data_IF_721980907042
#
_entry.id   IF_721980907042
#
_cell.length_a   1.000
_cell.length_b   1.000
_cell.length_c   1.000
_cell.angle_alpha   90.00
_cell.angle_beta   90.00
_cell.angle_gamma   90.00
#
_symmetry.space_group_name_H-M   'P 1'
#
loop_
_entity.id
_entity.type
_entity.pdbx_description
1 polymer ?
#
# COMPACT_ATOMS: atom_id res chain seq x y z
N UNK A 1 -7.45 22.30 12.96
CA UNK A 1 -7.68 21.94 11.92
C UNK A 1 -6.74 20.72 12.02
N UNK A 2 -6.52 19.61 12.55
CA UNK A 2 -5.76 18.43 13.04
C UNK A 2 -7.56 17.20 12.25
N UNK A 3 -7.00 16.53 12.07
CA UNK A 3 -8.09 15.21 11.62
C UNK A 3 -8.02 15.04 10.49
N UNK A 4 -7.76 14.87 9.42
CA UNK A 4 -7.99 13.99 7.79
C UNK A 4 -7.72 13.40 7.03
N UNK A 5 -6.35 12.96 7.60
CA UNK A 5 -5.39 11.78 7.04
C UNK A 5 -4.80 11.02 8.48
N UNK A 6 -5.35 10.90 8.81
CA UNK A 6 -4.92 9.57 10.19
C UNK A 6 -4.83 8.51 10.06
N UNK A 7 -5.44 8.17 8.93
CA UNK A 7 -5.63 6.45 8.22
C UNK A 7 -4.95 6.14 6.93
N UNK A 8 -4.09 6.89 6.53
CA UNK A 8 -3.14 6.48 5.60
C UNK A 8 -1.81 5.62 5.95
N UNK A 9 -1.80 3.95 5.75
CA UNK A 9 -0.91 3.53 6.11
C UNK A 9 -0.14 2.90 4.99
N UNK A 10 1.40 3.04 4.69
CA UNK A 10 2.23 2.74 3.33
C UNK A 10 3.43 1.27 4.18
N UNK A 11 3.33 0.51 3.40
CA UNK A 11 4.10 -0.79 3.42
C UNK A 11 5.15 -0.30 2.70
N UNK A 12 6.34 -0.42 2.83
CA UNK A 12 7.70 -0.14 1.91
C UNK A 12 9.06 -0.94 2.36
N UNK A 13 9.84 -1.00 1.45
CA UNK A 13 10.79 -1.93 1.47
C UNK A 13 11.58 -2.31 0.26
N UNK A 14 12.65 -3.38 0.33
CA UNK A 14 13.38 -3.37 -1.31
C UNK A 14 12.74 -4.41 -1.22
N UNK A 15 12.52 -5.11 -3.08
CA UNK A 15 12.06 -6.02 -4.04
C UNK A 15 12.82 -7.60 -2.94
N UNK A 16 11.22 -8.41 -2.92
CA UNK A 16 11.38 -9.53 -2.42
C UNK A 16 11.50 -9.86 -0.72
N UNK A 17 11.16 -8.26 0.01
CA UNK A 17 11.22 -8.25 1.14
C UNK A 17 9.88 -9.27 2.21
N UNK A 18 8.48 -9.08 0.91
CA UNK A 18 7.25 -9.57 1.61
C UNK A 18 6.24 -8.48 1.77
N UNK A 19 6.65 -7.41 1.23
CA UNK A 19 5.78 -6.08 1.54
C UNK A 19 4.39 -6.70 1.36
N UNK A 20 3.69 -6.79 0.10
CA UNK A 20 2.43 -7.37 -0.37
C UNK A 20 1.82 -8.35 0.47
N UNK A 21 2.65 -9.50 1.21
CA UNK A 21 1.99 -10.45 2.00
C UNK A 21 2.21 -9.73 3.39
N UNK A 22 2.55 -9.38 3.60
CA UNK A 22 2.45 -8.24 4.85
C UNK A 22 1.28 -7.44 4.51
N UNK A 23 1.07 -6.10 3.69
CA UNK A 23 -0.46 -5.59 3.43
C UNK A 23 -1.01 -6.30 3.24
N UNK A 24 -1.34 -7.38 2.57
CA UNK A 24 -2.74 -8.32 2.40
C UNK A 24 -2.97 -9.11 4.29
N UNK A 25 -1.90 -9.64 4.74
CA UNK A 25 -2.21 -10.29 5.96
C UNK A 25 -2.53 -8.74 7.07
N UNK A 26 -2.09 -7.70 6.99
CA UNK A 26 -2.60 -6.61 7.27
C UNK A 26 -4.25 -6.59 7.56
N UNK A 27 -4.42 -6.45 6.33
CA UNK A 27 -5.84 -5.87 5.70
C UNK A 27 -6.67 -6.99 6.34
N UNK A 28 -6.34 -8.34 6.08
CA UNK A 28 -7.37 -9.45 6.71
C UNK A 28 -7.68 -8.77 8.57
N UNK A 29 -6.27 -9.19 8.82
CA UNK A 29 -6.29 -8.67 10.72
C UNK A 29 -7.30 -7.39 10.92
N UNK A 30 -7.20 -5.97 9.88
CA UNK A 30 -8.21 -5.40 9.73
C UNK A 30 -9.63 -5.50 10.15
N UNK A 31 -9.69 -6.64 9.36
CA UNK A 31 -10.83 -6.66 9.17
C UNK A 31 -11.37 -7.44 9.97
N UNK A 32 -10.72 -8.50 10.97
CA UNK A 32 -10.64 -9.06 12.07
C UNK A 32 -11.00 -8.25 13.15
N UNK A 33 -10.15 -7.25 12.99
CA UNK A 33 -10.38 -5.95 14.53
C UNK A 33 -12.12 -5.51 14.23
N UNK A 34 -12.46 -5.46 13.03
CA UNK A 34 -13.90 -4.94 12.46
C UNK A 34 -13.18 -3.06 12.31
N UNK A 35 -12.21 -2.41 12.12
CA UNK A 35 -11.42 -1.57 11.64
C UNK A 35 -11.71 -1.23 10.08
N UNK A 36 -12.88 -1.33 9.76
CA UNK A 36 -12.89 -1.42 8.02
C UNK A 36 -14.08 -0.44 7.80
N UNK A 37 -14.47 -0.02 6.49
CA UNK A 37 -13.77 -0.31 5.16
C UNK A 37 -11.97 0.11 5.20
N UNK A 38 -11.21 -0.97 4.65
CA UNK A 38 -10.19 -0.46 3.87
C UNK A 38 -10.36 -0.46 2.64
N UNK A 39 -9.57 0.39 2.50
CA UNK A 39 -9.15 0.71 1.07
C UNK A 39 -7.32 -0.04 0.41
N UNK A 40 -7.28 -1.21 -0.10
CA UNK A 40 -5.91 -1.56 -1.35
C UNK A 40 -5.61 -0.61 -2.05
N UNK A 41 -4.26 -0.13 -1.57
CA UNK A 41 -3.72 0.65 -2.78
C UNK A 41 -2.64 -0.03 -3.52
N UNK A 42 -2.47 -0.78 -4.42
CA UNK A 42 -1.38 -1.91 -5.01
C UNK A 42 -0.82 -0.39 -5.92
N UNK A 43 0.45 0.26 -5.57
CA UNK A 43 1.21 1.09 -6.32
C UNK A 43 2.73 0.49 -6.79
N UNK A 44 2.72 -0.79 -6.56
CA UNK A 44 4.00 -1.94 -6.94
C UNK A 44 3.69 -2.33 -8.79
N UNK A 45 4.68 -1.93 -9.54
CA UNK A 45 4.70 -2.89 -10.89
C UNK A 45 4.12 -3.91 -11.20
N UNK A 46 4.29 -5.00 -10.00
CA UNK A 46 4.55 -6.31 -10.30
C UNK A 46 2.87 -6.61 -10.39
N UNK A 47 1.56 -6.02 -9.46
CA UNK A 47 0.50 -5.89 -9.24
C UNK A 47 0.32 -7.26 -8.46
N UNK A 48 1.17 -7.62 -7.18
CA UNK A 48 1.12 -8.73 -6.74
C UNK A 48 0.12 -8.72 -5.39
N UNK A 49 -0.53 -7.35 -4.96
CA UNK A 49 -1.52 -7.56 -3.67
C UNK A 49 -2.79 -8.12 -4.47
N UNK A 50 -3.23 -7.69 -5.64
CA UNK A 50 -4.56 -8.20 -5.95
C UNK A 50 -4.72 -9.59 -5.92
N UNK A 51 -3.56 -10.38 -6.45
CA UNK A 51 -3.59 -11.46 -6.48
C UNK A 51 -3.79 -12.33 -5.06
N UNK A 52 -2.47 -11.74 -4.58
CA UNK A 52 -2.69 -12.57 -2.66
C UNK A 52 -4.16 -12.13 -1.87
N UNK A 53 -4.75 -11.35 -2.73
CA UNK A 53 -6.05 -11.07 -1.77
C UNK A 53 -7.18 -11.91 -2.95
N UNK A 54 -6.60 -12.61 -3.88
CA UNK A 54 -8.18 -13.39 -4.55
C UNK A 54 -8.56 -12.41 -5.75
N UNK A 55 -7.98 -11.30 -6.09
CA UNK A 55 -8.54 -10.68 -7.26
C UNK A 55 -7.97 -10.66 -8.97
N UNK A 56 -9.00 -10.91 -9.40
CA UNK A 56 -8.56 -10.88 -11.13
C UNK A 56 -9.65 -10.01 -11.24
N UNK A 57 -8.76 -8.91 -11.24
CA UNK A 57 -8.77 -6.77 -11.98
C UNK A 57 -9.64 -7.22 -13.57
N UNK A 58 -9.10 -8.31 -14.12
CA UNK A 58 -9.36 -8.68 -15.99
C UNK A 58 -10.81 -9.46 -15.68
N UNK A 59 -11.44 -10.28 -15.07
CA UNK A 59 -12.85 -11.12 -14.75
C UNK A 59 -13.50 -9.86 -14.71
N UNK A 60 -13.10 -8.79 -13.44
CA UNK A 60 -14.18 -7.40 -13.09
C UNK A 60 -13.79 -6.67 -14.02
N UNK A 61 -13.40 -6.85 -15.37
CA UNK A 61 -13.53 -5.45 -16.00
C UNK A 61 -12.37 -4.29 -15.30
N UNK A 62 -11.98 -4.43 -14.34
CA UNK A 62 -11.04 -2.85 -13.54
C UNK A 62 -9.79 -3.41 -14.31
N UNK A 63 -9.42 -1.72 -14.33
CA UNK A 63 -8.02 -1.65 -15.05
C UNK A 63 -7.12 -0.55 -14.02
N UNK A 64 -5.97 -0.50 -14.47
CA UNK A 64 -5.06 0.01 -13.42
C UNK A 64 -5.34 1.69 -13.21
N UNK A 65 -4.79 2.41 -12.60
CA UNK A 65 -4.69 3.96 -12.46
C UNK A 65 -4.44 4.63 -13.62
N UNK A 66 -3.21 3.85 -14.09
CA UNK A 66 -2.57 4.64 -15.50
C UNK A 66 -2.82 4.16 -16.40
N UNK A 67 -3.63 2.88 -17.08
CA UNK A 67 -4.18 2.66 -17.76
C UNK A 67 -6.06 3.62 -18.36
N UNK A 68 -6.41 4.07 -17.25
CA UNK A 68 -7.08 4.75 -17.31
C UNK A 68 -7.07 6.49 -17.67
N UNK A 69 -5.89 6.65 -17.29
CA UNK A 69 -5.54 8.28 -17.27
C UNK A 69 -4.82 8.28 -18.86
N UNK A 70 -4.27 6.78 -19.47
CA UNK A 70 -3.85 6.63 -20.40
C UNK A 70 -5.00 6.99 -21.58
N UNK A 71 -5.97 6.31 -21.19
CA UNK A 71 -6.72 6.51 -22.31
C UNK A 71 -7.72 7.50 -21.99
N UNK A 72 -7.75 8.47 -21.19
CA UNK A 72 -8.29 9.97 -20.96
C UNK A 72 -7.55 10.75 -21.72
N UNK A 73 -6.37 10.77 -21.85
CA UNK A 73 -5.16 11.15 -22.17
C UNK A 73 -5.47 11.36 -23.88
N UNK A 74 -5.07 10.24 -24.01
CA UNK A 74 -5.63 9.42 -25.92
C UNK A 74 -6.55 10.02 -26.45
N UNK A 75 -7.83 10.22 -25.90
CA UNK A 75 -9.24 10.37 -26.34
C UNK A 75 -9.50 11.76 -26.26
N UNK A 76 -9.16 12.39 -25.91
CA UNK A 76 -8.90 13.94 -25.71
C UNK A 76 -10.07 14.54 -24.94
N UNK A 77 -10.67 13.28 -24.32
CA UNK A 77 -12.09 13.51 -23.66
C UNK A 77 -12.12 14.92 -22.50
N UNK A 78 -11.18 15.24 -22.00
CA UNK A 78 -10.98 16.55 -21.18
C UNK A 78 -11.25 18.16 -21.96
N UNK A 79 -11.66 18.00 -22.85
CA UNK A 79 -11.44 19.07 -23.64
C UNK A 79 -12.64 19.20 -23.78
N UNK A 80 -14.07 18.60 -23.50
CA UNK A 80 -15.02 18.81 -23.99
C UNK A 80 -15.49 19.36 -22.58
N UNK A 81 -15.39 19.32 -21.45
CA UNK A 81 -16.35 19.74 -19.73
C UNK A 81 -15.67 21.05 -19.57
N UNK A 82 -16.14 22.12 -20.53
CA UNK A 82 -16.02 23.18 -20.00
C UNK A 82 -16.30 23.88 -17.92
N UNK A 83 -15.68 24.58 -17.87
CA UNK A 83 -16.10 25.07 -16.48
C UNK A 83 -15.68 23.98 -15.51
N UNK A 84 -15.29 22.76 -15.73
CA UNK A 84 -14.83 21.79 -14.41
C UNK A 84 -13.57 21.76 -14.09
N UNK A 85 -12.87 21.41 -12.89
CA UNK A 85 -11.47 20.97 -12.44
C UNK A 85 -10.75 20.10 -13.24
N UNK A 86 -9.59 19.89 -13.41
CA UNK A 86 -9.24 18.46 -13.93
C UNK A 86 -9.57 17.28 -13.02
N UNK A 87 -9.71 17.52 -11.48
CA UNK A 87 -9.99 16.48 -10.84
C UNK A 87 -11.58 16.28 -10.95
N UNK A 88 -12.06 16.96 -11.17
CA UNK A 88 -13.71 16.66 -11.16
C UNK A 88 -14.26 15.98 -12.60
N UNK A 89 -13.31 16.27 -13.64
CA UNK A 89 -13.40 15.67 -14.79
C UNK A 89 -12.68 14.03 -14.76
N UNK A 90 -11.73 14.35 -14.11
CA UNK A 90 -11.18 12.56 -14.49
C UNK A 90 -11.99 11.57 -13.01
N UNK A 91 -12.13 11.87 -12.01
CA UNK A 91 -12.70 11.40 -10.88
C UNK A 91 -13.55 10.21 -11.11
N UNK A 92 -15.10 10.56 -11.79
CA UNK A 92 -15.67 9.66 -11.91
C UNK A 92 -15.33 8.41 -13.05
N UNK A 93 -14.23 8.99 -14.11
CA UNK A 93 -14.05 7.68 -14.93
C UNK A 93 -12.73 6.77 -13.65
N UNK A 94 -12.12 7.18 -13.04
CA UNK A 94 -10.95 6.83 -12.11
C UNK A 94 -12.20 5.62 -11.18
N UNK A 95 -13.07 5.87 -10.52
CA UNK A 95 -14.16 5.79 -9.69
C UNK A 95 -14.53 4.29 -10.31
N UNK A 96 -14.98 4.61 -11.42
CA UNK A 96 -15.88 3.69 -12.53
C UNK A 96 -15.19 2.60 -12.90
N UNK A 97 -13.92 2.89 -13.39
CA UNK A 97 -12.91 2.07 -13.95
C UNK A 97 -11.72 1.50 -13.15
N UNK A 98 -11.69 1.50 -11.80
CA UNK A 98 -10.54 1.52 -11.39
C UNK A 98 -10.98 0.83 -9.79
N UNK A 99 -11.63 1.41 -9.64
CA UNK A 99 -12.42 0.76 -7.81
C UNK A 99 -13.17 -0.31 -8.01
N UNK A 100 -12.15 -1.55 -7.28
CA UNK A 100 -12.81 -2.91 -7.44
C UNK A 100 -13.58 -2.93 -5.96
N UNK A 101 -14.75 -3.00 -5.97
CA UNK A 101 -15.44 -3.23 -4.78
C UNK A 101 -15.41 -4.72 -4.21
N UNK A 102 -14.45 -4.68 -3.13
CA UNK A 102 -14.67 -6.23 -2.98
C UNK A 102 -15.13 -6.54 -1.77
N UNK A 103 -14.61 -7.86 -0.73
CA UNK A 103 -15.94 -8.07 0.20
C UNK A 103 -16.16 -6.98 0.82
N UNK A 104 -16.86 -7.20 1.90
CA UNK A 104 -17.44 -6.25 3.35
C UNK A 104 -16.45 -5.12 3.80
N UNK A 105 -15.58 -5.83 4.04
CA UNK A 105 -14.34 -5.29 4.33
C UNK A 105 -13.21 -4.45 4.04
N UNK A 106 -13.27 -4.86 2.55
CA UNK A 106 -12.29 -3.64 1.52
C UNK A 106 -12.13 -3.86 0.15
N UNK A 107 -11.99 -2.18 -0.19
CA UNK A 107 -11.98 -2.76 -1.82
C UNK A 107 -10.60 -2.04 -1.95
N UNK A 108 -10.37 -2.28 -3.54
CA UNK A 108 -8.89 -2.34 -3.70
C UNK A 108 -8.68 -1.12 -5.43
N UNK A 109 -7.80 -1.01 -5.55
CA UNK A 109 -7.05 0.09 -6.15
C UNK A 109 -5.40 -0.64 -7.37
N UNK A 110 -5.25 -0.47 -8.17
CA UNK A 110 -4.16 -0.54 -8.72
C UNK A 110 -3.53 0.67 -9.48
N UNK A 111 -2.31 0.91 -8.97
CA UNK A 111 -1.81 2.26 -9.62
C UNK A 111 -1.49 1.97 -11.18
N UNK A 112 -0.70 0.74 -11.16
CA UNK A 112 -0.25 0.31 -12.76
C UNK A 112 1.15 1.18 -13.02
N UNK A 113 1.64 0.92 -13.90
CA UNK A 113 3.39 1.10 -14.34
C UNK A 113 3.03 1.93 -15.94
N UNK A 114 2.03 2.17 -16.40
CA UNK A 114 2.08 2.51 -17.70
C UNK A 114 2.65 4.24 -18.02
N UNK A 115 3.61 4.16 -18.67
CA UNK A 115 4.37 5.29 -18.50
C UNK A 115 3.52 6.01 -19.74
N UNK A 116 3.31 7.37 -19.97
CA UNK A 116 3.08 7.97 -21.48
C UNK A 116 3.85 9.15 -21.15
N UNK A 117 4.30 9.24 -22.74
CA UNK A 117 5.06 10.38 -22.76
C UNK A 117 4.83 11.63 -22.94
N UNK A 118 4.72 12.48 -22.45
CA UNK A 118 4.28 13.90 -21.75
C UNK A 118 4.51 14.31 -20.21
N UNK A 119 4.09 15.77 -20.02
CA UNK A 119 3.88 16.24 -18.65
C UNK A 119 2.91 15.54 -17.69
N UNK A 120 3.50 14.80 -16.95
CA UNK A 120 3.26 14.32 -15.52
C UNK A 120 2.12 14.60 -14.65
N UNK A 121 2.88 15.85 -14.51
CA UNK A 121 2.38 16.92 -13.27
C UNK A 121 1.16 17.61 -13.00
N UNK A 122 -0.01 17.01 -13.81
CA UNK A 122 -1.79 17.41 -13.61
C UNK A 122 -1.99 16.26 -13.91
N UNK A 123 -1.95 15.08 -14.56
CA UNK A 123 -2.45 13.63 -13.59
C UNK A 123 -2.37 13.25 -12.51
N UNK A 124 -0.51 13.58 -11.96
CA UNK A 124 -0.54 13.04 -10.45
C UNK A 124 -0.66 14.30 -9.38
N UNK A 125 -1.03 15.39 -9.96
CA UNK A 125 -1.78 16.51 -8.13
C UNK A 125 -3.03 15.96 -8.67
N UNK A 126 -4.02 15.73 -9.79
CA UNK A 126 -5.15 15.57 -9.61
C UNK A 126 -5.37 13.98 -8.78
N UNK A 127 -4.45 13.12 -9.37
CA UNK A 127 -4.52 11.56 -8.42
C UNK A 127 -4.42 11.71 -7.15
N UNK A 128 -3.60 12.56 -6.39
CA UNK A 128 -3.10 12.72 -4.47
C UNK A 128 -4.67 13.26 -4.31
N UNK A 129 -4.97 14.70 -4.73
CA UNK A 129 -6.55 14.87 -4.59
C UNK A 129 -7.63 13.84 -4.79
N UNK A 130 -7.47 13.14 -5.27
CA UNK A 130 -8.76 11.91 -5.56
C UNK A 130 -8.45 11.30 -4.58
N UNK A 131 -7.27 10.74 -4.42
CA UNK A 131 -6.89 10.04 -3.00
C UNK A 131 -7.27 10.28 -1.72
N UNK A 132 -6.79 11.53 -1.66
CA UNK A 132 -7.23 12.33 -0.29
C UNK A 132 -9.00 12.38 -0.12
N UNK A 133 -9.67 12.62 -1.15
CA UNK A 133 -11.06 12.66 -1.47
C UNK A 133 -11.34 11.03 -0.81
N UNK A 134 -11.26 10.29 -1.36
CA UNK A 134 -11.09 8.61 -1.07
C UNK A 134 -10.92 7.84 -0.08
N UNK A 135 -10.28 8.12 0.10
CA UNK A 135 -9.63 8.58 2.03
C UNK A 135 -10.44 8.07 2.85
N UNK A 136 -11.06 9.50 2.89
CA UNK A 136 -11.97 9.98 3.76
C UNK A 136 -13.44 8.98 4.09
N UNK A 137 -13.64 8.38 2.94
CA UNK A 137 -14.49 7.27 3.42
C UNK A 137 -14.20 6.16 3.78
N UNK A 138 -12.87 5.67 4.25
CA UNK A 138 -12.67 4.40 4.60
C UNK A 138 -11.85 4.61 5.94
N UNK A 139 -11.88 3.68 6.57
CA UNK A 139 -11.31 3.59 8.13
C UNK A 139 -9.67 3.26 8.16
N UNK A 140 -9.35 2.57 7.33
CA UNK A 140 -7.86 2.64 6.77
C UNK A 140 -7.54 2.87 5.01
N UNK A 141 -6.48 3.26 4.64
CA UNK A 141 -5.93 3.18 3.34
C UNK A 141 -4.44 2.32 3.44
N UNK A 142 -4.21 1.60 3.57
CA UNK A 142 -3.45 0.52 3.11
C UNK A 142 -2.34 0.56 1.59
N UNK A 143 -1.38 0.87 1.36
CA UNK A 143 -0.77 1.33 0.48
C UNK A 143 0.50 0.57 0.58
N UNK A 144 0.61 -0.67 -0.68
CA UNK A 144 1.73 -1.51 -0.92
C UNK A 144 2.34 -0.51 -1.55
N UNK A 145 3.76 -0.05 -1.70
CA UNK A 145 4.51 0.67 -2.13
C UNK A 145 5.75 -0.09 -2.68
N UNK A 146 6.10 0.27 -3.95
CA UNK A 146 7.66 -0.11 -4.48
C UNK A 146 8.55 -0.07 -3.76
N UNK A 147 9.65 -0.53 -4.22
CA UNK A 147 11.12 -0.47 -3.34
C UNK A 147 11.71 1.13 -3.29
N UNK A 148 11.18 2.05 -2.51
CA UNK A 148 11.27 3.16 -2.74
C UNK A 148 9.99 4.14 -2.17
N UNK A 149 10.20 5.22 -1.91
CA UNK A 149 8.64 6.05 -1.65
C UNK A 149 8.63 7.34 -2.20
N UNK A 150 9.22 7.63 -3.54
CA UNK A 150 9.22 9.23 -4.23
C UNK A 150 8.12 9.20 -4.89
N UNK A 151 7.30 8.21 -5.23
CA UNK A 151 6.33 8.43 -6.07
C UNK A 151 5.04 8.65 -5.15
N UNK A 152 5.27 8.36 -3.53
CA UNK A 152 4.09 8.69 -2.67
C UNK A 152 3.35 9.89 -2.58
N UNK A 153 4.83 11.07 -2.64
CA UNK A 153 4.26 13.04 -2.53
C UNK A 153 3.60 13.22 -3.62
N UNK A 154 4.04 12.16 -5.17
CA UNK A 154 3.42 12.72 -6.14
C UNK A 154 2.17 12.45 -6.77
N UNK A 155 2.02 11.05 -5.87
CA UNK A 155 0.68 10.23 -6.99
C UNK A 155 -0.62 10.05 -5.70
N UNK A 156 -0.03 10.08 -4.17
CA UNK A 156 -0.93 9.30 -3.24
C UNK A 156 -1.11 10.59 -2.27
N UNK A 157 -0.21 10.68 -1.02
CA UNK A 157 -0.33 11.60 -0.24
C UNK A 157 0.58 12.26 0.57
N UNK A 158 0.66 13.43 0.75
CA UNK A 158 1.45 14.25 1.80
C UNK A 158 1.73 13.70 3.13
N UNK A 159 0.63 13.46 3.60
CA UNK A 159 0.90 12.76 5.14
C UNK A 159 0.10 11.40 5.14
N UNK A 160 0.82 10.23 6.32
CA UNK A 160 0.78 9.23 6.06
C UNK A 160 0.85 9.17 7.84
N UNK A 161 -0.33 8.08 8.48
CA UNK A 161 -0.23 7.85 9.81
C UNK A 161 0.72 7.04 10.04
N UNK A 162 0.99 5.67 9.30
CA UNK A 162 2.05 4.78 9.90
C UNK A 162 2.92 4.64 8.32
N UNK A 163 4.24 4.60 8.69
CA UNK A 163 5.04 3.52 7.93
C UNK A 163 5.88 2.42 8.00
N UNK A 164 5.48 1.09 7.55
CA UNK A 164 5.72 -0.05 7.74
C UNK A 164 7.24 0.02 7.16
N UNK A 165 8.57 0.12 6.99
CA UNK A 165 9.55 -0.70 6.41
C UNK A 165 9.68 -2.05 6.75
N UNK A 166 9.44 -2.84 5.36
CA UNK A 166 9.76 -4.54 5.55
C UNK A 166 11.61 -4.50 5.20
N UNK A 167 12.35 -4.93 6.20
CA UNK A 167 13.35 -5.37 6.06
C UNK A 167 13.94 -7.24 5.75
N UNK A 168 15.08 -7.19 4.59
CA UNK A 168 15.46 -8.16 4.12
C UNK A 168 16.70 -8.49 5.19
N UNK A 169 17.00 -10.30 4.78
CA UNK A 169 18.25 -10.59 5.21
C UNK A 169 19.89 -9.91 5.60
N UNK A 170 19.96 -8.62 4.62
CA UNK A 170 21.12 -8.20 4.60
C UNK A 170 20.96 -6.64 5.60
N UNK A 171 22.30 -6.17 5.60
CA UNK A 171 22.95 -5.41 6.31
C UNK A 171 22.07 -3.79 5.55
N UNK A 172 22.64 -3.84 4.53
CA UNK A 172 22.03 -2.68 3.39
C UNK A 172 20.44 -2.81 3.53
N UNK A 173 19.75 -3.36 4.19
CA UNK A 173 18.18 -3.39 3.98
C UNK A 173 17.92 -2.23 5.43
N UNK A 174 18.73 -2.35 6.64
CA UNK A 174 18.89 -1.01 7.74
C UNK A 174 18.95 0.35 6.99
N UNK A 175 20.39 0.47 6.42
CA UNK A 175 20.85 1.17 5.80
C UNK A 175 19.73 2.23 4.20
N UNK A 176 18.93 1.19 3.98
CA UNK A 176 17.82 1.65 2.63
C UNK A 176 16.97 2.19 3.19
N UNK A 177 15.88 1.34 4.68
CA UNK A 177 15.48 2.00 6.02
C UNK A 177 15.39 3.45 6.30
N UNK A 178 16.66 3.85 6.77
CA UNK A 178 17.97 5.09 6.91
C UNK A 178 17.28 6.01 5.83
N UNK A 179 17.32 5.62 4.59
CA UNK A 179 17.61 6.35 3.65
C UNK A 179 15.98 6.95 3.05
N UNK A 180 15.02 5.81 2.79
CA UNK A 180 13.73 5.61 2.66
C UNK A 180 13.13 6.84 3.96
N UNK A 181 13.12 6.64 5.16
CA UNK A 181 13.13 8.07 6.02
C UNK A 181 13.23 9.19 5.75
N UNK A 182 15.04 9.44 5.43
CA UNK A 182 15.48 10.66 5.07
C UNK A 182 14.75 11.31 3.83
N UNK A 183 14.57 10.32 2.92
CA UNK A 183 13.84 10.92 1.41
C UNK A 183 12.45 11.14 1.88
N UNK A 184 11.57 10.83 2.82
CA UNK A 184 10.36 10.96 2.95
C UNK A 184 10.33 12.14 3.58
N UNK A 185 11.18 12.67 4.47
CA UNK A 185 11.63 14.02 5.06
C UNK A 185 12.01 14.93 4.34
N UNK A 186 12.66 14.61 2.78
CA UNK A 186 13.26 15.79 2.20
C UNK A 186 12.03 16.27 1.01
N UNK A 187 11.45 14.92 0.95
CA UNK A 187 10.49 15.27 0.28
C UNK A 187 8.86 15.76 0.18
N UNK A 188 9.14 15.97 1.97
CA UNK A 188 7.91 16.69 2.72
C UNK A 188 6.72 15.72 2.96
N UNK A 189 6.93 14.35 3.07
CA UNK A 189 5.77 13.40 3.42
C UNK A 189 5.86 13.94 4.88
N UNK A 190 4.74 13.91 5.42
CA UNK A 190 4.78 13.98 7.15
C UNK A 190 3.99 12.84 7.49
N UNK A 191 4.76 12.03 8.38
CA UNK A 191 4.31 10.80 9.03
C UNK A 191 4.10 10.61 10.81
N UNK A 192 3.33 10.08 11.30
CA UNK A 192 3.64 9.87 12.92
C UNK A 192 4.05 8.99 13.61
N UNK A 193 3.71 7.48 12.79
CA UNK A 193 5.37 6.78 13.23
C UNK A 193 5.93 6.22 11.70
N UNK A 194 7.05 5.73 12.06
CA UNK A 194 8.26 5.19 11.28
C UNK A 194 8.68 3.39 12.07
N UNK A 195 8.06 2.64 11.44
CA UNK A 195 8.59 1.46 12.03
C UNK A 195 9.36 0.47 11.19
N UNK A 196 9.82 -0.57 12.04
CA UNK A 196 10.94 -1.28 11.30
C UNK A 196 10.26 -2.71 11.56
N UNK A 197 10.32 -3.81 10.17
CA UNK A 197 9.79 -4.83 10.31
C UNK A 197 10.23 -5.72 9.78
N UNK A 198 10.76 -6.89 10.52
CA UNK A 198 11.81 -7.86 9.73
C UNK A 198 10.67 -8.48 8.60
N UNK A 199 11.03 -8.98 7.47
CA UNK A 199 10.69 -9.80 5.94
C UNK A 199 11.30 -11.28 6.70
N UNK A 200 9.95 -12.41 6.06
CA UNK A 200 10.30 -13.57 6.08
C UNK A 200 11.76 -14.24 5.99
N UNK A 201 12.96 -13.43 5.18
CA UNK A 201 13.83 -13.78 5.18
C UNK A 201 15.21 -12.83 6.20
N UNK A 202 14.40 -11.97 7.17
CA UNK A 202 15.13 -11.49 8.15
C UNK A 202 15.90 -12.35 8.76
N UNK A 203 17.19 -12.19 9.30
CA UNK A 203 17.66 -13.25 10.25
C UNK A 203 17.36 -12.43 11.42
N UNK A 204 17.18 -13.22 12.69
CA UNK A 204 17.45 -13.07 14.00
C UNK A 204 18.85 -12.46 14.79
N UNK A 205 19.54 -12.76 13.97
CA UNK A 205 20.99 -11.87 14.57
C UNK A 205 21.10 -10.12 14.08
N UNK A 206 20.36 -9.73 13.19
CA UNK A 206 20.00 -8.32 12.81
C UNK A 206 19.46 -7.77 13.70
N UNK A 207 18.00 -8.45 14.81
CA UNK A 207 17.25 -7.88 15.48
C UNK A 207 17.95 -6.80 16.12
N UNK A 208 19.13 -7.24 16.92
CA UNK A 208 19.55 -6.20 17.70
C UNK A 208 20.19 -4.99 17.25
N UNK A 209 20.90 -5.07 16.04
CA UNK A 209 21.05 -3.89 15.02
C UNK A 209 19.66 -3.18 14.51
N UNK A 210 18.83 -3.73 13.89
CA UNK A 210 17.27 -3.05 14.17
C UNK A 210 16.85 -2.57 14.97
N UNK A 211 16.82 -2.96 16.64
CA UNK A 211 16.22 -2.46 17.92
C UNK A 211 17.07 -1.33 18.23
N UNK A 212 18.75 -0.98 17.99
CA UNK A 212 19.33 0.53 17.83
C UNK A 212 19.04 1.49 17.38
N UNK A 213 17.97 1.16 16.06
CA UNK A 213 18.34 2.16 14.97
C UNK A 213 17.16 3.05 15.96
N UNK A 214 16.97 4.70 15.45
CA UNK A 214 16.14 5.58 16.16
C UNK A 214 14.75 5.68 16.23
N UNK A 215 14.13 4.47 15.51
CA UNK A 215 13.02 3.50 14.67
C UNK A 215 12.22 2.74 15.33
N UNK A 216 11.07 2.34 15.61
CA UNK A 216 10.64 1.57 16.59
C UNK A 216 10.96 0.29 15.43
N UNK A 217 11.49 -1.17 16.18
CA UNK A 217 11.27 -2.18 15.90
C UNK A 217 10.44 -3.24 16.05
N UNK A 218 9.24 -3.54 14.82
CA UNK A 218 7.96 -4.37 16.23
C UNK A 218 7.72 -5.38 15.86
N UNK A 219 8.83 -6.45 15.57
CA UNK A 219 9.47 -8.09 15.05
C UNK A 219 9.48 -8.33 13.56
N UNK A 220 9.54 -9.46 13.29
CA UNK A 220 9.36 -9.81 12.13
C UNK A 220 8.32 -11.01 11.48
N UNK A 221 8.24 -11.12 10.09
CA UNK A 221 7.65 -11.72 9.90
C UNK A 221 8.19 -13.26 10.09
N UNK A 222 6.93 -14.21 10.73
CA UNK A 222 8.07 -15.77 10.83
C UNK A 222 7.73 -16.48 9.02
N UNK A 223 8.95 -17.18 8.51
CA UNK A 223 8.88 -17.95 7.81
C UNK A 223 7.70 -18.72 7.72
N UNK A 224 6.88 -19.13 7.18
CA UNK A 224 5.77 -20.09 6.27
C UNK A 224 5.73 -20.50 5.14
N UNK A 225 5.85 -21.93 4.77
CA UNK A 225 6.07 -22.46 3.51
C UNK A 225 4.23 -22.69 2.99
N UNK A 226 3.30 -22.22 3.77
CA UNK A 226 1.63 -21.93 3.86
C UNK A 226 1.61 -20.77 2.70
N UNK A 227 2.65 -20.11 2.97
CA UNK A 227 2.36 -18.38 2.44
C UNK A 227 3.25 -19.06 0.98
N UNK A 228 4.08 -19.44 0.52
CA UNK A 228 4.89 -19.78 -0.36
C UNK A 228 4.21 -20.46 -1.35
N UNK A 229 3.07 -21.63 -0.80
CA UNK A 229 2.48 -22.76 -1.40
C UNK A 229 1.48 -21.96 -1.83
N UNK A 230 0.72 -21.04 -1.27
CA UNK A 230 -1.00 -20.49 -1.98
C UNK A 230 0.31 -19.40 -2.62
N UNK A 231 0.95 -18.85 -2.79
CA UNK A 231 1.62 -17.97 -3.48
C UNK A 231 1.47 -18.67 -4.80
N UNK A 232 2.41 -19.69 -4.70
CA UNK A 232 2.50 -20.94 -5.89
C UNK A 232 0.97 -21.47 -6.52
N UNK A 233 0.35 -21.33 -5.83
CA UNK A 233 -0.91 -21.74 -6.62
C UNK A 233 -1.69 -20.56 -6.46
N UNK A 234 -1.48 -19.49 -6.55
CA UNK A 234 -2.33 -18.44 -7.09
C UNK A 234 -3.60 -18.20 -6.16
N UNK A 235 -3.51 -19.06 -4.55
CA UNK A 235 -4.81 -19.04 -3.53
C UNK A 235 -4.53 -17.65 -2.79
N UNK A 236 -5.90 -17.02 -2.75
CA UNK A 236 -5.38 -15.77 -1.66
C UNK A 236 -4.93 -16.03 -0.40
N UNK A 237 -4.37 -15.35 0.18
CA UNK A 237 -3.68 -15.31 1.57
C UNK A 237 -4.94 -15.08 2.70
N UNK A 238 -5.95 -14.39 2.01
CA UNK A 238 -7.44 -14.82 2.99
C UNK A 238 -7.82 -15.70 3.43
N UNK A 239 -7.63 -17.15 3.11
CA UNK A 239 -7.67 -18.38 3.29
C UNK A 239 -6.62 -19.14 4.05
N UNK A 240 -5.67 -17.98 4.37
CA UNK A 240 -4.46 -18.72 5.43
C UNK A 240 -4.93 -19.06 6.36
N UNK A 241 -4.69 -20.53 7.10
CA UNK A 241 -4.83 -20.77 8.57
C UNK A 241 -4.95 -19.66 9.66
N UNK A 242 -5.52 -19.74 10.86
CA UNK A 242 -5.37 -19.08 11.79
C UNK A 242 -4.22 -19.09 12.31
N UNK A 243 -3.69 -20.43 12.35
CA UNK A 243 -2.35 -20.91 13.31
C UNK A 243 -1.04 -20.77 12.36
N UNK A 244 -1.40 -19.88 11.12
CA UNK A 244 -0.05 -19.80 10.75
C UNK A 244 0.91 -18.76 10.84
N UNK A 245 2.21 -19.42 10.74
CA UNK A 245 3.49 -18.76 11.80
C UNK A 245 3.39 -16.78 11.31
N UNK A 246 3.10 -17.13 9.46
CA UNK A 246 3.32 -15.70 9.33
C UNK A 246 2.27 -15.01 9.80
N UNK A 247 0.92 -15.38 9.59
CA UNK A 247 -0.08 -14.83 10.10
C UNK A 247 -0.53 -14.44 11.58
N UNK A 248 0.05 -15.32 12.19
CA UNK A 248 0.13 -15.44 13.77
C UNK A 248 1.20 -14.06 13.96
N UNK A 249 2.37 -13.87 13.63
CA UNK A 249 3.29 -12.60 13.53
C UNK A 249 3.00 -11.44 13.04
N UNK A 250 1.96 -11.48 12.23
CA UNK A 250 1.70 -9.82 11.41
C UNK A 250 1.00 -9.49 12.13
N UNK A 251 -0.05 -10.26 12.87
CA UNK A 251 -1.15 -10.40 13.79
C UNK A 251 -0.49 -9.24 15.27
N UNK A 252 0.28 -9.85 15.82
CA UNK A 252 1.09 -9.32 16.81
C UNK A 252 2.00 -8.09 16.47
N UNK A 253 2.55 -7.99 15.46
CA UNK A 253 3.64 -6.52 14.87
C UNK A 253 2.48 -6.20 14.71
N UNK A 254 1.33 -5.61 13.86
CA UNK A 254 -0.15 -4.65 13.64
C UNK A 254 -0.73 -4.47 15.36
N UNK A 255 -0.71 -5.44 16.06
CA UNK A 255 -1.09 -4.84 17.48
C UNK A 255 -0.24 -4.16 18.29
N UNK A 256 0.89 -4.45 18.00
CA UNK A 256 2.50 -3.83 18.85
C UNK A 256 2.18 -2.27 18.39
N UNK A 257 1.87 -2.22 16.97
CA UNK A 257 1.35 -1.17 16.62
C UNK A 257 0.21 -0.24 16.92
N UNK A 258 -0.22 -0.36 17.29
CA UNK A 258 -1.47 0.12 18.10
C UNK A 258 -2.88 -0.10 17.89
N UNK A 259 -3.09 -1.02 16.02
CA UNK A 259 -4.02 -1.53 16.05
C UNK A 259 -5.00 -2.51 16.98
N UNK A 260 -5.96 -2.21 17.37
CA UNK A 260 -6.97 -3.15 18.24
C UNK A 260 -8.29 -2.30 17.70
N UNK A 261 -9.04 -3.93 18.51
CA UNK A 261 -10.66 -3.49 18.36
C UNK A 261 -11.06 -2.44 19.19
N UNK A 262 -12.10 -1.40 18.24
CA UNK A 262 -12.59 -0.36 18.90
C UNK A 262 -13.42 -0.82 20.63
#
# INVERSE_FOLDING_TARGET
MSGRYENIVVVTGRGGTGKSTFTALMARYLGELGLTPVLLVDSDPDESLAEMMGIDLKSENKKSIADVLAKILEERKMSTMVGMSPTDKIEPFLFQETLYEGSSFFDFIGVGTKWIEGCYCLPDHSLGQIMEKWAKNYAYVLVDSPAGVEHLNRRITKRVKDVFNILDASKKSIDNAKRTYKIMKEVGIAFDNYYLVGGHTFSQRFEEDARKQPYTYLGRIEYDDLVRDFNIEGRTLLDLPEDSKAYESVKQIVTKAGYKRK
#
